data_IF_503278358223
#
_entry.id   IF_503278358223
#
_cell.length_a   1.000
_cell.length_b   1.000
_cell.length_c   1.000
_cell.angle_alpha   90.00
_cell.angle_beta   90.00
_cell.angle_gamma   90.00
#
_symmetry.space_group_name_H-M   'P 1'
#
loop_
_entity.id
_entity.type
_entity.pdbx_description
1 polymer ?
#
# COMPACT_ATOMS: atom_id res chain seq x y z
N UNK A 1 42.10 1.59 41.78
CA UNK A 1 42.89 0.17 41.01
C UNK A 1 42.14 0.56 39.94
N UNK A 2 43.20 0.24 38.79
CA UNK A 2 42.88 0.30 37.14
C UNK A 2 42.27 -1.31 36.69
N UNK A 3 40.66 -1.24 36.68
CA UNK A 3 40.52 -2.46 35.56
C UNK A 3 41.06 -2.16 34.03
N UNK A 4 41.52 -3.21 33.35
CA UNK A 4 41.62 -3.27 32.02
C UNK A 4 40.65 -4.47 32.01
N UNK A 5 39.30 -3.21 30.70
CA UNK A 5 38.80 -4.26 29.92
C UNK A 5 39.27 -4.04 28.25
N UNK A 6 39.54 -5.19 27.97
CA UNK A 6 40.18 -5.82 26.22
C UNK A 6 38.92 -5.49 25.30
N UNK A 7 39.33 -4.60 24.61
CA UNK A 7 38.59 -4.69 23.22
C UNK A 7 38.76 -5.70 22.70
N UNK A 8 38.28 -6.66 22.61
CA UNK A 8 37.95 -7.48 21.37
C UNK A 8 36.71 -8.19 20.84
N UNK A 9 35.59 -7.68 19.88
CA UNK A 9 34.86 -8.04 19.38
C UNK A 9 33.40 -7.94 19.80
N UNK A 10 32.31 -7.80 18.39
CA UNK A 10 31.17 -7.42 18.43
C UNK A 10 30.19 -8.19 18.29
N UNK A 11 28.64 -7.45 18.64
CA UNK A 11 27.49 -7.94 18.29
C UNK A 11 26.94 -8.72 19.62
N UNK A 12 25.44 -7.98 19.46
CA UNK A 12 24.13 -8.87 19.88
C UNK A 12 23.98 -8.69 21.32
N UNK A 13 23.34 -7.82 21.66
CA UNK A 13 21.91 -7.86 22.60
C UNK A 13 22.63 -8.30 24.08
N UNK A 14 22.69 -7.18 25.04
CA UNK A 14 22.20 -7.37 26.29
C UNK A 14 21.65 -5.84 26.73
N UNK A 15 20.35 -5.50 26.45
CA UNK A 15 19.14 -5.61 27.75
C UNK A 15 19.71 -4.81 28.86
N UNK A 16 19.13 -4.08 28.95
CA UNK A 16 19.40 -3.17 30.66
C UNK A 16 19.72 -3.53 31.42
N UNK A 17 20.83 -3.00 31.86
CA UNK A 17 20.66 -3.34 33.31
C UNK A 17 21.18 -1.63 33.92
N UNK A 18 20.45 -1.91 35.18
CA UNK A 18 19.91 -0.50 36.26
C UNK A 18 21.50 -0.22 37.29
N UNK A 19 21.19 1.02 37.10
CA UNK A 19 22.20 1.53 38.84
C UNK A 19 22.88 0.98 39.70
N UNK A 20 24.44 1.75 40.21
CA UNK A 20 24.00 1.62 41.76
C UNK A 20 24.66 2.60 42.04
N UNK A 21 23.67 3.29 43.44
CA UNK A 21 24.18 4.47 43.82
C UNK A 21 24.37 4.13 45.01
N UNK A 22 26.14 4.86 44.74
CA UNK A 22 27.55 4.90 46.06
C UNK A 22 27.05 5.78 47.04
N UNK A 23 26.94 5.80 48.15
CA UNK A 23 26.29 6.33 49.20
C UNK A 23 25.80 8.20 49.67
N UNK A 24 24.69 8.04 50.35
CA UNK A 24 23.99 8.86 50.81
C UNK A 24 24.70 9.02 52.25
N UNK A 25 25.90 10.59 52.48
CA UNK A 25 26.25 10.68 53.55
C UNK A 25 25.43 11.76 53.99
N UNK A 26 24.86 11.56 55.14
CA UNK A 26 24.29 13.10 55.55
C UNK A 26 24.51 13.78 56.30
N UNK A 27 25.78 14.81 55.95
CA UNK A 27 26.40 15.89 56.32
C UNK A 27 25.96 17.20 56.50
N UNK A 28 25.27 17.74 57.50
CA UNK A 28 24.72 19.25 58.15
C UNK A 28 25.97 19.63 57.58
N UNK A 29 25.86 20.70 57.01
CA UNK A 29 26.68 22.01 57.07
C UNK A 29 26.16 23.23 56.49
N UNK A 30 26.35 24.07 56.71
CA UNK A 30 25.81 25.30 56.29
C UNK A 30 26.55 26.17 55.23
N UNK A 31 26.32 27.04 54.48
CA UNK A 31 26.99 27.26 53.27
C UNK A 31 27.77 27.27 52.07
N UNK A 32 27.24 26.23 51.14
CA UNK A 32 28.06 25.92 50.06
C UNK A 32 26.58 26.59 49.18
N UNK A 33 26.72 27.68 47.84
CA UNK A 33 26.67 27.55 46.96
C UNK A 33 26.51 27.38 45.81
N UNK A 34 25.67 26.52 45.29
CA UNK A 34 25.94 25.54 43.93
C UNK A 34 26.52 26.64 42.54
N UNK A 35 27.80 26.36 42.48
CA UNK A 35 28.30 27.02 41.23
C UNK A 35 28.13 26.62 39.87
N UNK A 36 27.37 25.47 39.61
CA UNK A 36 27.32 24.82 38.47
C UNK A 36 25.85 24.03 38.53
N UNK A 37 25.18 24.06 37.85
CA UNK A 37 23.91 23.59 36.75
C UNK A 37 24.24 23.07 35.94
N UNK A 38 24.45 21.61 35.63
CA UNK A 38 24.99 20.39 34.61
C UNK A 38 23.59 20.42 33.41
N UNK A 39 23.09 21.40 32.96
CA UNK A 39 21.92 21.02 31.95
C UNK A 39 22.41 19.62 31.13
N UNK A 40 22.16 18.44 31.59
CA UNK A 40 22.47 17.14 30.61
C UNK A 40 21.01 17.30 29.55
N UNK A 41 21.29 17.59 28.22
CA UNK A 41 20.67 18.30 27.06
C UNK A 41 20.97 17.23 26.49
N UNK A 42 20.12 16.19 26.62
CA UNK A 42 19.56 15.08 25.75
C UNK A 42 19.20 15.59 24.57
N UNK A 43 19.92 16.00 23.67
CA UNK A 43 19.17 16.13 22.19
C UNK A 43 18.73 15.24 22.11
N UNK A 44 17.56 14.58 22.11
CA UNK A 44 16.78 13.71 21.31
C UNK A 44 16.29 14.75 20.04
N UNK A 45 17.22 13.84 18.92
CA UNK A 45 16.47 14.03 17.59
C UNK A 45 15.65 13.22 17.58
N UNK A 46 13.76 14.14 17.48
CA UNK A 46 13.16 13.45 17.02
C UNK A 46 13.29 12.16 16.14
N UNK A 47 12.85 11.17 16.53
CA UNK A 47 12.97 10.23 15.47
C UNK A 47 11.37 10.12 14.76
N UNK A 48 11.41 10.86 12.75
CA UNK A 48 10.51 11.41 12.95
C UNK A 48 9.95 9.50 11.96
N UNK A 49 9.34 9.84 13.48
CA UNK A 49 8.62 8.06 13.55
C UNK A 49 7.28 8.29 11.74
N UNK A 50 7.56 7.35 11.15
CA UNK A 50 7.03 7.09 10.07
C UNK A 50 5.18 6.80 10.59
N UNK A 51 4.28 7.70 10.07
CA UNK A 51 2.77 7.62 10.72
C UNK A 51 2.61 6.41 10.07
N UNK A 52 2.07 5.14 11.13
CA UNK A 52 1.54 3.94 10.59
C UNK A 52 0.39 4.49 10.06
N UNK A 53 -0.17 4.07 9.25
CA UNK A 53 -2.07 4.87 9.15
C UNK A 53 -1.97 3.05 8.15
N UNK A 54 -3.39 3.22 7.88
CA UNK A 54 -4.46 2.59 6.62
C UNK A 54 -4.41 3.49 5.84
N UNK A 55 -4.03 2.29 4.17
CA UNK A 55 -3.98 3.32 2.90
C UNK A 55 -4.68 4.55 3.17
N UNK A 56 -4.73 5.47 2.48
CA UNK A 56 -5.34 6.91 2.74
C UNK A 56 -6.16 7.40 1.24
N UNK A 57 -4.77 6.39 0.20
CA UNK A 57 -5.10 7.33 -1.03
C UNK A 57 -5.18 6.33 -2.30
N UNK A 58 -5.89 5.96 -2.79
CA UNK A 58 -5.73 5.16 -3.86
C UNK A 58 -6.20 6.20 -5.23
N UNK A 59 -5.23 5.60 -6.45
CA UNK A 59 -5.64 6.16 -7.72
C UNK A 59 -6.75 5.20 -8.40
N UNK A 60 -8.10 5.92 -7.82
CA UNK A 60 -9.14 4.68 -8.42
C UNK A 60 -9.55 4.65 -9.96
N UNK A 61 -10.08 3.92 -10.50
CA UNK A 61 -10.64 3.10 -11.29
C UNK A 61 -11.55 4.05 -12.07
N UNK A 62 -12.22 4.42 -13.24
CA UNK A 62 -13.12 4.80 -13.71
C UNK A 62 -14.40 3.79 -13.18
N UNK A 63 -15.43 4.82 -12.96
CA UNK A 63 -16.83 4.00 -12.44
C UNK A 63 -17.39 3.10 -13.69
N UNK A 64 -17.04 3.36 -14.71
CA UNK A 64 -17.24 2.73 -15.94
C UNK A 64 -15.89 2.03 -16.92
N UNK A 65 -15.81 1.21 -17.08
CA UNK A 65 -14.93 0.72 -18.48
C UNK A 65 -15.91 0.11 -20.00
N UNK A 66 -15.66 0.86 -20.78
CA UNK A 66 -16.19 0.26 -21.70
C UNK A 66 -15.39 -0.47 -23.21
N UNK A 67 -14.95 -1.03 -23.40
CA UNK A 67 -14.09 -1.62 -23.92
C UNK A 67 -14.11 -2.54 -25.10
N UNK A 68 -13.18 -2.56 -26.33
CA UNK A 68 -13.12 -3.54 -27.36
C UNK A 68 -12.93 -5.47 -27.14
N UNK A 69 -13.45 -6.19 -27.74
CA UNK A 69 -12.56 -7.20 -27.77
C UNK A 69 -11.42 -7.49 -28.33
N UNK A 70 -11.00 -7.04 -29.30
CA UNK A 70 -9.84 -6.33 -30.34
C UNK A 70 -8.58 -5.74 -29.34
N UNK A 71 -8.89 -4.84 -28.43
CA UNK A 71 -8.09 -4.06 -27.97
C UNK A 71 -8.09 -4.82 -26.38
N UNK A 72 -8.86 -5.07 -25.43
CA UNK A 72 -9.24 -5.39 -24.17
C UNK A 72 -9.19 -4.09 -23.50
N UNK A 73 -8.51 -4.21 -22.28
CA UNK A 73 -8.45 -3.09 -21.31
C UNK A 73 -7.66 -3.15 -20.06
N UNK A 74 -7.18 -1.82 -19.55
CA UNK A 74 -6.44 -1.68 -18.35
C UNK A 74 -6.86 -0.87 -17.36
N UNK A 75 -7.23 -1.58 -15.97
CA UNK A 75 -8.33 -0.86 -15.00
C UNK A 75 -7.03 -0.64 -13.91
N UNK A 76 -6.90 0.65 -13.82
CA UNK A 76 -5.70 1.15 -13.14
C UNK A 76 -6.27 1.21 -11.80
N UNK A 77 -5.69 0.52 -10.64
CA UNK A 77 -5.48 0.58 -9.28
C UNK A 77 -4.54 0.85 -8.20
N UNK A 78 -3.60 1.72 -8.14
CA UNK A 78 -2.79 1.82 -7.23
C UNK A 78 -2.72 2.43 -5.90
N UNK A 79 -2.36 2.17 -5.21
CA UNK A 79 -2.70 2.22 -3.48
C UNK A 79 -0.80 3.14 -2.45
N UNK A 80 -1.08 3.89 -1.90
CA UNK A 80 -0.39 4.46 -1.37
C UNK A 80 -0.90 4.54 0.24
N UNK A 81 0.00 3.88 0.98
CA UNK A 81 0.49 3.76 2.68
C UNK A 81 1.73 3.49 3.33
N UNK A 82 1.62 3.64 4.66
CA UNK A 82 2.84 3.02 5.31
C UNK A 82 1.77 2.29 6.45
N UNK A 83 2.72 1.23 6.38
CA UNK A 83 3.11 -0.02 5.34
C UNK A 83 2.91 0.04 4.10
N UNK A 84 3.50 0.05 3.05
CA UNK A 84 3.01 -0.24 1.35
C UNK A 84 1.83 -0.77 1.26
N UNK A 85 0.86 -1.14 1.25
CA UNK A 85 -0.69 -1.76 0.95
C UNK A 85 -0.57 -2.88 -0.42
N UNK A 86 -0.96 -4.20 -0.44
CA UNK A 86 -1.33 -5.05 -1.13
C UNK A 86 -2.61 -4.63 -1.93
N UNK A 87 -2.38 -4.52 -3.17
CA UNK A 87 -3.64 -4.50 -3.98
C UNK A 87 -4.04 -5.74 -4.55
N UNK A 88 -5.33 -5.75 -4.16
CA UNK A 88 -6.09 -6.91 -5.27
C UNK A 88 -7.57 -6.84 -5.60
N UNK A 89 -8.45 -7.33 -6.08
CA UNK A 89 -9.15 -7.28 -6.55
C UNK A 89 -10.62 -8.44 -6.03
N UNK A 90 -11.80 -7.85 -6.04
CA UNK A 90 -12.65 -8.16 -5.46
C UNK A 90 -14.09 -8.43 -6.81
N UNK A 91 -15.03 -9.43 -6.94
CA UNK A 91 -16.52 -9.45 -7.53
C UNK A 91 -17.13 -8.09 -6.47
N UNK A 92 -18.29 -7.74 -7.07
CA UNK A 92 -19.37 -6.85 -6.06
C UNK A 92 -19.73 -7.71 -4.91
N UNK A 93 -19.54 -8.99 -4.70
CA UNK A 93 -20.40 -9.62 -3.52
C UNK A 93 -18.82 -10.21 -2.68
N UNK A 94 -17.68 -9.57 -2.74
CA UNK A 94 -17.10 -9.28 -2.21
C UNK A 94 -15.65 -10.53 -2.26
N UNK A 95 -15.68 -11.52 -3.29
CA UNK A 95 -14.96 -12.70 -3.71
C UNK A 95 -13.99 -12.19 -3.89
N UNK A 96 -12.69 -12.86 -3.70
CA UNK A 96 -11.62 -12.47 -4.19
C UNK A 96 -11.52 -12.81 -5.97
N UNK A 97 -11.10 -12.62 -6.93
CA UNK A 97 -10.45 -12.52 -7.95
C UNK A 97 -9.50 -13.54 -8.36
N UNK A 98 -10.07 -14.33 -9.13
CA UNK A 98 -8.82 -15.44 -9.55
C UNK A 98 -7.95 -14.80 -11.01
N UNK A 99 -7.19 -15.05 -11.34
CA UNK A 99 -6.71 -14.86 -12.98
C UNK A 99 -7.54 -16.12 -13.46
N UNK A 100 -8.05 -15.53 -14.86
CA UNK A 100 -8.49 -16.55 -15.61
C UNK A 100 -7.47 -16.47 -17.09
N UNK A 101 -6.84 -17.22 -17.35
CA UNK A 101 -5.85 -17.81 -18.68
C UNK A 101 -5.96 -17.07 -20.54
N UNK A 102 -5.56 -16.13 -20.43
CA UNK A 102 -5.86 -15.41 -21.28
C UNK A 102 -7.32 -13.90 -21.70
N UNK A 103 -7.62 -14.02 -20.22
CA UNK A 103 -8.96 -13.29 -20.08
C UNK A 103 -8.95 -12.40 -18.93
N UNK A 104 -8.34 -12.22 -17.77
CA UNK A 104 -8.14 -11.49 -16.55
C UNK A 104 -6.56 -12.00 -16.01
N UNK A 105 -6.10 -11.16 -15.89
CA UNK A 105 -4.93 -11.24 -14.92
C UNK A 105 -4.44 -9.64 -13.97
N UNK A 106 -3.77 -9.87 -13.18
CA UNK A 106 -3.78 -8.90 -11.91
C UNK A 106 -1.72 -8.28 -12.42
N UNK A 107 -1.70 -6.98 -13.08
CA UNK A 107 0.10 -6.44 -12.54
C UNK A 107 0.20 -6.34 -11.40
N UNK A 108 1.69 -5.90 -11.58
CA UNK A 108 2.77 -6.08 -10.49
C UNK A 108 2.09 -4.59 -9.63
N UNK A 109 1.51 -3.37 -10.55
CA UNK A 109 1.02 -2.29 -9.87
C UNK A 109 0.20 -2.10 -9.44
N UNK A 110 -0.87 -3.45 -9.75
CA UNK A 110 -2.20 -3.75 -8.86
C UNK A 110 -3.36 -3.41 -9.65
N UNK A 111 -2.84 -2.70 -11.37
CA UNK A 111 -4.08 -2.88 -12.35
C UNK A 111 -4.56 -4.12 -12.51
N UNK A 112 -5.83 -4.32 -12.97
CA UNK A 112 -6.71 -5.09 -13.79
C UNK A 112 -6.59 -5.10 -15.20
N UNK A 113 -6.26 -6.77 -15.57
CA UNK A 113 -5.72 -6.41 -17.17
C UNK A 113 -7.34 -7.79 -17.25
N UNK A 114 -7.49 -6.84 -18.36
CA UNK A 114 -8.68 -7.86 -19.59
C UNK A 114 -7.83 -7.65 -20.81
N UNK A 115 -7.26 -8.57 -21.23
CA UNK A 115 -6.47 -9.02 -22.63
C UNK A 115 -7.58 -8.79 -23.49
N UNK A 116 -7.11 -8.30 -24.90
CA UNK A 116 -7.72 -9.08 -26.14
C UNK A 116 -8.34 -10.49 -26.31
N UNK A 117 -9.67 -10.78 -26.41
CA UNK A 117 -10.26 -12.04 -26.42
C UNK A 117 -10.81 -12.55 -27.85
N UNK A 118 -11.23 -13.17 -28.13
CA UNK A 118 -11.74 -14.31 -29.39
C UNK A 118 -13.54 -13.75 -28.95
N UNK A 119 -14.49 -13.58 -29.81
CA UNK A 119 -15.49 -13.31 -29.38
C UNK A 119 -16.61 -14.51 -28.55
N UNK A 120 -16.38 -15.90 -29.28
CA UNK A 120 -15.85 -17.33 -28.55
C UNK A 120 -15.71 -17.43 -26.80
N UNK A 121 -14.87 -16.52 -26.81
CA UNK A 121 -13.88 -16.66 -25.49
C UNK A 121 -14.54 -15.61 -24.61
N UNK A 122 -16.05 -14.81 -24.55
CA UNK A 122 -16.92 -14.07 -24.38
C UNK A 122 -17.23 -14.71 -22.87
N UNK A 123 -16.92 -14.36 -21.60
CA UNK A 123 -17.10 -14.73 -20.44
C UNK A 123 -18.04 -13.59 -19.70
N UNK A 124 -19.32 -13.25 -19.39
CA UNK A 124 -20.51 -12.22 -18.39
C UNK A 124 -19.20 -12.29 -17.27
N UNK A 125 -19.36 -12.73 -16.68
CA UNK A 125 -18.19 -12.78 -14.75
C UNK A 125 -16.55 -12.12 -15.13
N UNK A 126 -16.22 -11.60 -17.07
CA UNK A 126 -15.12 -11.25 -17.11
C UNK A 126 -15.49 -9.97 -17.62
N UNK A 127 -15.92 -10.22 -18.72
CA UNK A 127 -16.40 -9.28 -19.60
C UNK A 127 -17.36 -8.04 -19.36
N UNK A 128 -17.99 -8.47 -17.98
CA UNK A 128 -19.43 -7.68 -18.29
C UNK A 128 -20.23 -8.18 -16.61
N UNK A 129 -18.57 -7.77 -15.77
CA UNK A 129 -18.78 -7.61 -14.44
C UNK A 129 -19.04 -6.28 -13.86
N UNK A 130 -18.60 -6.51 -12.51
CA UNK A 130 -18.67 -5.36 -11.33
C UNK A 130 -17.37 -5.71 -10.35
N UNK A 131 -16.10 -5.05 -10.57
CA UNK A 131 -15.48 -5.25 -9.77
C UNK A 131 -14.81 -4.22 -8.75
N UNK A 132 -14.12 -4.80 -7.87
CA UNK A 132 -13.75 -3.84 -6.09
C UNK A 132 -12.22 -3.80 -6.44
N UNK A 133 -11.23 -2.74 -6.17
CA UNK A 133 -10.17 -2.80 -5.88
C UNK A 133 -10.15 -2.73 -4.55
N UNK A 134 -9.02 -3.76 -3.96
CA UNK A 134 -8.88 -3.58 -2.40
C UNK A 134 -7.48 -3.20 -2.30
N UNK A 135 -7.18 -2.12 -1.26
CA UNK A 135 -5.69 -2.25 -0.55
C UNK A 135 -5.74 -2.44 0.90
N UNK A 136 -4.88 -3.50 0.93
CA UNK A 136 -4.63 -3.88 2.32
C UNK A 136 -3.46 -3.89 2.69
N UNK A 137 -3.12 -3.19 4.02
CA UNK A 137 -1.55 -3.12 4.63
C UNK A 137 -1.88 -3.72 6.41
N UNK A 138 -0.81 -3.95 7.23
CA UNK A 138 -1.20 -4.10 8.50
C UNK A 138 -2.19 -2.93 9.15
N UNK A 139 -2.30 -1.93 8.52
CA UNK A 139 -3.35 -0.96 9.85
C UNK A 139 -4.69 -1.29 9.47
N UNK A 140 -4.94 -2.27 8.25
CA UNK A 140 -6.33 -2.33 7.38
C UNK A 140 -6.62 -2.43 6.36
N UNK A 141 -7.53 -2.83 5.74
CA UNK A 141 -8.06 -2.42 4.23
C UNK A 141 -8.92 -1.36 3.93
N UNK A 142 -8.63 -1.06 2.47
CA UNK A 142 -9.59 0.05 2.30
C UNK A 142 -10.63 -0.55 0.76
N UNK A 143 -11.27 0.46 0.33
CA UNK A 143 -11.44 -0.63 -1.02
C UNK A 143 -12.59 0.94 -1.80
N UNK A 144 -12.04 0.52 -3.53
CA UNK A 144 -12.53 1.76 -4.07
C UNK A 144 -14.18 1.41 -4.34
N UNK A 145 -14.51 2.21 -5.57
CA UNK A 145 -15.98 2.04 -5.35
C UNK A 145 -15.79 1.09 -6.95
N UNK A 146 -17.26 0.69 -7.08
CA UNK A 146 -18.07 -0.45 -8.36
C UNK A 146 -17.03 0.24 -9.11
N UNK A 147 -17.04 -0.72 -10.18
CA UNK A 147 -16.42 -0.55 -11.33
C UNK A 147 -17.04 -1.77 -12.45
N UNK A 148 -17.78 -1.04 -13.25
CA UNK A 148 -18.51 -1.83 -14.08
C UNK A 148 -17.73 -1.72 -15.35
N UNK A 149 -17.51 -3.28 -16.23
CA UNK A 149 -16.61 -3.44 -17.15
C UNK A 149 -17.68 -3.86 -17.78
N UNK A 150 -17.91 -3.54 -19.10
CA UNK A 150 -18.78 -4.09 -20.44
C UNK A 150 -17.57 -4.21 -21.52
N UNK A 151 -17.72 -5.33 -22.00
CA UNK A 151 -17.33 -5.49 -23.77
C UNK A 151 -17.71 -5.53 -24.88
N UNK A 152 -17.60 -4.46 -25.66
CA UNK A 152 -18.32 -4.76 -26.81
C UNK A 152 -17.17 -5.35 -27.89
N UNK A 153 -17.79 -5.82 -29.30
CA UNK A 153 -17.46 -6.65 -30.11
C UNK A 153 -16.89 -5.33 -31.13
N UNK A 154 -15.81 -5.66 -32.06
CA UNK A 154 -15.18 -4.89 -33.12
C UNK A 154 -15.50 -6.10 -33.83
N UNK A 155 -16.86 -5.50 -35.00
CA UNK A 155 -17.49 -6.17 -35.80
C UNK A 155 -17.00 -5.08 -37.22
N UNK A 156 -15.94 -5.67 -38.45
CA UNK A 156 -15.36 -4.35 -39.01
C UNK A 156 -16.10 -3.67 -39.95
N UNK A 157 -17.80 -4.42 -39.80
CA UNK A 157 -18.58 -3.63 -40.65
C UNK A 157 -19.03 -2.80 -39.61
N UNK A 158 -19.48 -2.64 -38.80
CA UNK A 158 -20.10 -1.72 -37.70
C UNK A 158 -19.57 -0.08 -37.62
N UNK A 159 -17.67 0.09 -37.65
CA UNK A 159 -16.88 0.92 -37.94
C UNK A 159 -17.65 1.96 -39.42
N UNK A 160 -17.89 1.01 -40.61
CA UNK A 160 -18.18 1.79 -41.13
C UNK A 160 -20.14 2.26 -41.19
N UNK A 161 -20.61 1.55 -40.88
CA UNK A 161 -22.02 2.33 -40.03
C UNK A 161 -21.92 3.52 -39.24
N UNK A 162 -21.06 3.56 -38.40
CA UNK A 162 -20.85 4.88 -37.38
C UNK A 162 -20.45 6.11 -38.52
N UNK A 163 -19.69 5.68 -39.44
CA UNK A 163 -19.00 6.97 -40.12
C UNK A 163 -19.91 7.28 -41.07
N UNK A 164 -21.22 6.27 -41.50
CA UNK A 164 -22.09 6.79 -42.68
C UNK A 164 -23.29 7.82 -41.69
N UNK A 165 -22.91 7.14 -40.52
CA UNK A 165 -24.04 8.58 -39.92
C UNK A 165 -23.78 9.45 -38.99
N UNK A 166 -22.49 10.21 -39.50
CA UNK A 166 -21.72 11.07 -39.40
C UNK A 166 -22.17 12.63 -40.78
N UNK A 167 -22.22 12.17 -41.55
CA UNK A 167 -21.83 12.39 -42.64
C UNK A 167 -23.22 12.67 -43.39
N UNK A 168 -24.60 12.38 -42.88
CA UNK A 168 -26.15 12.67 -43.22
C UNK A 168 -26.82 13.55 -42.62
#
# INVERSE_FOLDING_TARGET
>A
MRCFFDDRLPGLLHSWVIATISEARLGKAPGFEVQQVVHIGASSVPARGKSLGRPTSFTSPPPRVEFLNGTGAVVPCVAHGSPPPRVTWSTRTGQPLHEVPGLRHMRADGSLVLPPFRAEDFKEDVHSAVYRCLATNSMGTIGSHDVRVRAGELFPNFFLLSIKKAES
#
